data_IF_572711141715
#
_entry.id   IF_572711141715
#
_cell.length_a   1.000
_cell.length_b   1.000
_cell.length_c   1.000
_cell.angle_alpha   90.00
_cell.angle_beta   90.00
_cell.angle_gamma   90.00
#
_symmetry.space_group_name_H-M   'P 1'
#
loop_
_entity.id
_entity.type
_entity.pdbx_description
1 polymer ?
#
# COMPACT_ATOMS: atom_id res chain seq x y z
N UNK A 1 -54.07 17.73 -64.33
CA UNK A 1 -55.46 18.69 -63.60
C UNK A 1 -55.22 19.19 -62.01
N UNK A 2 -55.16 20.48 -62.77
CA UNK A 2 -55.85 21.48 -61.69
C UNK A 2 -56.17 21.25 -60.18
N UNK A 3 -55.70 22.29 -59.72
CA UNK A 3 -55.79 23.48 -59.80
C UNK A 3 -55.44 23.97 -57.92
N UNK A 4 -54.64 25.03 -57.32
CA UNK A 4 -55.15 26.18 -57.80
C UNK A 4 -55.43 27.74 -56.61
N UNK A 5 -54.58 28.40 -55.88
CA UNK A 5 -55.18 29.64 -55.60
C UNK A 5 -55.55 29.38 -54.25
N UNK A 6 -54.07 30.28 -53.57
CA UNK A 6 -54.25 31.96 -53.23
C UNK A 6 -54.93 31.93 -51.97
N UNK A 7 -54.41 32.93 -51.25
CA UNK A 7 -54.19 33.87 -50.48
C UNK A 7 -53.84 34.78 -49.85
N UNK A 8 -52.62 35.41 -49.38
CA UNK A 8 -52.45 36.66 -48.57
C UNK A 8 -53.10 37.26 -47.75
N UNK A 9 -52.62 37.25 -46.62
CA UNK A 9 -52.28 38.31 -45.88
C UNK A 9 -52.36 37.91 -44.47
N UNK A 10 -51.26 38.71 -43.48
CA UNK A 10 -51.22 39.59 -42.28
C UNK A 10 -49.63 39.58 -42.19
N UNK A 11 -49.17 40.54 -42.75
CA UNK A 11 -47.62 41.15 -42.54
C UNK A 11 -48.01 42.34 -41.47
N UNK A 12 -47.94 42.29 -39.99
CA UNK A 12 -47.92 43.07 -39.43
C UNK A 12 -48.06 43.25 -37.84
N UNK A 13 -47.80 41.66 -37.37
CA UNK A 13 -47.63 41.39 -36.00
C UNK A 13 -46.54 41.54 -35.81
N UNK A 14 -45.11 41.67 -36.90
CA UNK A 14 -43.29 40.61 -36.07
C UNK A 14 -42.62 42.60 -36.08
N UNK A 15 -43.29 43.68 -35.90
CA UNK A 15 -41.99 44.59 -35.74
C UNK A 15 -42.29 44.88 -34.33
N UNK A 16 -42.94 44.80 -33.24
CA UNK A 16 -43.32 45.03 -31.69
C UNK A 16 -42.80 44.28 -30.71
N UNK A 17 -42.19 42.66 -31.10
CA UNK A 17 -41.37 41.91 -30.36
C UNK A 17 -39.91 42.07 -30.17
N UNK A 18 -39.14 42.85 -31.42
CA UNK A 18 -37.74 42.99 -31.72
C UNK A 18 -37.10 43.82 -30.47
N UNK A 19 -38.35 44.64 -30.32
CA UNK A 19 -37.67 45.94 -29.80
C UNK A 19 -37.67 45.93 -27.70
N UNK A 20 -37.78 44.73 -27.40
CA UNK A 20 -37.71 44.88 -26.23
C UNK A 20 -36.53 43.53 -25.60
N UNK A 21 -36.15 43.60 -26.66
CA UNK A 21 -34.74 42.68 -26.35
C UNK A 21 -33.08 42.96 -26.54
N UNK A 22 -33.29 44.22 -26.55
CA UNK A 22 -31.93 44.82 -27.01
C UNK A 22 -31.54 45.87 -25.74
N UNK A 23 -31.78 45.94 -24.19
CA UNK A 23 -31.23 46.67 -23.24
C UNK A 23 -30.59 45.81 -22.06
N UNK A 24 -30.14 44.29 -22.35
CA UNK A 24 -29.49 43.61 -21.41
C UNK A 24 -28.16 43.03 -22.17
N UNK A 25 -27.28 43.85 -22.94
CA UNK A 25 -25.94 43.58 -23.56
C UNK A 25 -25.07 44.80 -23.44
N UNK A 26 -25.40 45.29 -21.78
CA UNK A 26 -23.68 46.18 -22.01
C UNK A 26 -23.75 46.05 -20.39
N UNK A 27 -22.97 44.77 -20.31
CA UNK A 27 -22.28 45.20 -18.68
C UNK A 27 -21.12 43.79 -19.53
N UNK A 28 -20.22 43.65 -19.77
CA UNK A 28 -19.09 42.80 -19.63
C UNK A 28 -17.92 43.70 -18.90
N UNK A 29 -17.51 43.64 -17.56
CA UNK A 29 -16.74 44.26 -16.87
C UNK A 29 -16.10 42.25 -16.19
N UNK A 30 -14.88 42.62 -16.67
CA UNK A 30 -14.05 41.64 -16.15
C UNK A 30 -14.22 40.97 -14.90
N UNK A 31 -14.32 39.96 -14.72
CA UNK A 31 -14.46 39.07 -12.88
C UNK A 31 -14.31 37.46 -13.69
N UNK A 32 -13.06 37.12 -13.03
CA UNK A 32 -12.80 35.50 -13.48
C UNK A 32 -13.99 34.78 -12.99
N UNK A 33 -14.24 33.64 -13.66
CA UNK A 33 -15.20 32.60 -13.48
C UNK A 33 -15.06 32.17 -11.83
N UNK A 34 -16.43 32.60 -11.59
CA UNK A 34 -17.10 32.91 -10.36
C UNK A 34 -18.01 31.25 -10.25
N UNK A 35 -17.42 30.17 -9.60
CA UNK A 35 -17.55 29.07 -9.90
C UNK A 35 -19.53 29.00 -8.98
N UNK A 36 -20.19 28.39 -10.40
CA UNK A 36 -21.91 28.63 -10.44
C UNK A 36 -22.69 27.84 -9.13
N UNK A 37 -21.88 26.95 -8.65
CA UNK A 37 -22.52 26.35 -7.29
C UNK A 37 -22.49 26.72 -6.27
N UNK A 38 -23.19 27.95 -6.08
CA UNK A 38 -23.19 28.13 -4.46
C UNK A 38 -23.26 27.59 -3.16
N UNK A 39 -22.67 26.61 -2.95
CA UNK A 39 -22.77 25.83 -1.83
C UNK A 39 -21.73 26.16 -1.48
N UNK A 40 -21.90 26.29 0.07
CA UNK A 40 -21.00 27.14 0.75
C UNK A 40 -19.90 25.14 1.57
N UNK A 41 -18.42 25.58 1.32
CA UNK A 41 -18.05 24.35 2.22
C UNK A 41 -18.27 23.99 3.70
N UNK A 42 -18.89 23.12 3.97
CA UNK A 42 -18.88 23.04 5.80
C UNK A 42 -18.00 21.50 6.45
N UNK A 43 -17.06 21.65 6.84
CA UNK A 43 -16.05 20.66 7.32
C UNK A 43 -17.15 19.41 7.91
N UNK A 44 -18.01 20.07 8.77
CA UNK A 44 -18.92 19.01 9.71
C UNK A 44 -20.46 19.28 8.96
N UNK A 45 -20.40 19.12 7.72
CA UNK A 45 -22.03 18.99 7.04
C UNK A 45 -21.79 16.73 7.18
N UNK A 46 -23.07 16.60 6.82
CA UNK A 46 -23.43 15.18 7.07
C UNK A 46 -22.49 15.10 4.91
N UNK A 47 -22.09 13.51 5.32
CA UNK A 47 -21.48 13.31 3.76
C UNK A 47 -21.93 11.81 3.59
N UNK A 48 -22.45 11.66 2.24
CA UNK A 48 -23.08 10.51 1.54
C UNK A 48 -22.13 9.77 0.28
N UNK A 49 -21.27 9.32 0.96
CA UNK A 49 -20.88 8.56 -0.57
C UNK A 49 -20.18 6.83 -0.42
N UNK A 50 -20.07 6.47 -2.09
CA UNK A 50 -19.36 5.74 -2.36
C UNK A 50 -17.85 5.68 -2.31
N UNK A 51 -17.26 4.30 -1.89
CA UNK A 51 -16.14 4.15 -1.95
C UNK A 51 -15.45 2.57 -2.87
N UNK A 52 -15.35 2.76 -3.76
CA UNK A 52 -14.29 1.90 -4.58
C UNK A 52 -12.98 1.28 -3.87
N UNK A 53 -13.26 0.49 -3.18
CA UNK A 53 -11.73 -0.28 -2.89
C UNK A 53 -11.76 -1.30 -2.48
N UNK A 54 -10.35 -2.21 -2.16
CA UNK A 54 -9.57 -3.24 -2.41
C UNK A 54 -9.53 -3.66 -1.37
N UNK A 55 -10.24 -5.20 -1.42
CA UNK A 55 -10.08 -6.11 -0.34
C UNK A 55 -9.17 -6.56 -0.64
N UNK A 56 -8.54 -7.32 0.87
CA UNK A 56 -6.87 -8.21 0.86
C UNK A 56 -7.71 -9.40 2.25
N UNK A 57 -9.08 -9.47 2.38
CA UNK A 57 -9.32 -10.33 3.21
C UNK A 57 -10.45 -11.42 2.38
N UNK A 58 -10.79 -12.27 2.80
CA UNK A 58 -11.66 -13.19 2.46
C UNK A 58 -12.33 -12.24 2.08
N UNK A 59 -13.12 -12.08 3.10
CA UNK A 59 -14.74 -11.47 3.29
C UNK A 59 -14.52 -9.61 4.11
N UNK A 60 -15.88 -8.86 3.29
CA UNK A 60 -15.79 -7.18 4.05
C UNK A 60 -15.57 -7.41 5.05
N UNK A 61 -15.17 -6.61 6.04
CA UNK A 61 -15.80 -6.24 7.13
C UNK A 61 -17.03 -6.50 7.99
N UNK A 62 -17.61 -6.36 8.62
CA UNK A 62 -18.60 -6.31 9.37
C UNK A 62 -18.72 -4.94 9.92
N UNK A 63 -20.02 -4.31 9.80
CA UNK A 63 -20.58 -2.69 10.35
C UNK A 63 -20.07 -2.15 11.42
N UNK A 64 -19.48 -2.98 12.58
CA UNK A 64 -18.47 -2.86 13.80
C UNK A 64 -17.48 -1.59 13.31
N UNK A 65 -16.77 -1.70 12.92
CA UNK A 65 -15.37 -0.43 13.11
C UNK A 65 -15.63 0.65 11.67
N UNK A 66 -16.66 0.19 11.19
CA UNK A 66 -17.38 1.25 10.33
C UNK A 66 -18.20 2.01 10.41
N UNK A 67 -19.20 1.51 11.36
CA UNK A 67 -20.24 2.60 12.39
C UNK A 67 -19.47 3.39 13.02
N UNK A 68 -18.28 2.81 13.88
CA UNK A 68 -17.27 3.94 14.58
C UNK A 68 -16.65 5.19 13.22
N UNK A 69 -16.06 4.81 11.95
CA UNK A 69 -15.72 5.82 11.70
C UNK A 69 -16.59 6.63 11.22
N UNK A 70 -17.69 5.90 10.21
CA UNK A 70 -19.17 7.00 9.91
C UNK A 70 -19.57 7.78 10.97
N UNK A 71 -19.80 7.63 12.42
CA UNK A 71 -19.84 8.22 13.53
C UNK A 71 -19.09 9.65 13.75
N UNK A 72 -17.61 9.22 13.65
CA UNK A 72 -16.70 10.28 14.32
C UNK A 72 -16.67 11.35 12.88
N UNK A 73 -16.94 10.82 11.54
CA UNK A 73 -16.62 11.93 10.46
C UNK A 73 -17.74 12.49 9.80
N UNK A 74 -18.91 11.95 11.06
CA UNK A 74 -20.38 12.34 10.18
C UNK A 74 -20.90 11.93 8.92
N UNK A 75 -20.56 11.02 8.13
CA UNK A 75 -20.40 10.11 6.86
C UNK A 75 -20.95 8.87 7.22
N UNK A 76 -21.77 8.87 6.05
CA UNK A 76 -22.12 7.27 5.57
C UNK A 76 -21.51 6.93 4.51
N UNK A 77 -21.01 5.77 4.73
CA UNK A 77 -20.01 4.99 3.62
C UNK A 77 -20.92 3.84 2.61
N UNK A 78 -21.29 3.43 1.54
CA UNK A 78 -21.36 2.29 0.93
C UNK A 78 -19.93 2.13 0.17
N UNK A 79 -19.43 0.99 0.60
CA UNK A 79 -18.28 0.36 0.40
C UNK A 79 -18.41 -0.33 -1.20
N UNK A 80 -17.15 -0.19 -2.22
CA UNK A 80 -17.88 -1.08 -3.41
C UNK A 80 -15.97 -2.22 -3.48
N UNK A 81 -16.64 -3.17 -2.89
CA UNK A 81 -15.20 -3.96 -2.10
C UNK A 81 -15.02 -5.01 -3.61
N UNK A 82 -13.52 -4.75 -3.67
CA UNK A 82 -12.98 -5.37 -5.16
C UNK A 82 -11.72 -6.25 -4.15
N UNK A 83 -11.96 -7.47 -4.68
CA UNK A 83 -10.89 -7.81 -4.20
C UNK A 83 -9.29 -8.10 -5.08
N UNK A 84 -8.76 -7.93 -4.01
CA UNK A 84 -6.96 -8.08 -4.57
C UNK A 84 -7.14 -9.04 -5.54
N UNK A 85 -7.00 -10.68 -5.84
CA UNK A 85 -6.58 -10.75 -7.20
C UNK A 85 -7.67 -10.43 -8.68
N UNK A 86 -8.75 -9.65 -8.18
CA UNK A 86 -9.28 -9.40 -9.50
C UNK A 86 -8.91 -7.16 -9.65
N UNK A 87 -8.18 -7.06 -8.91
CA UNK A 87 -8.55 -5.55 -8.47
C UNK A 87 -8.04 -4.89 -10.25
N UNK A 88 -7.26 -5.21 -10.81
CA UNK A 88 -6.65 -4.89 -11.75
C UNK A 88 -7.89 -5.17 -12.88
N UNK A 89 -7.98 -6.08 -13.15
CA UNK A 89 -9.20 -6.02 -14.40
C UNK A 89 -10.76 -4.93 -13.68
N UNK A 90 -11.02 -5.02 -12.87
CA UNK A 90 -12.39 -4.28 -12.01
C UNK A 90 -12.14 -2.90 -12.21
N UNK A 91 -10.73 -2.67 -11.69
CA UNK A 91 -10.72 -1.16 -11.33
C UNK A 91 -10.09 -0.85 -12.79
N UNK A 92 -9.45 -1.36 -13.77
CA UNK A 92 -9.61 -0.82 -14.86
C UNK A 92 -10.77 -1.03 -16.32
N UNK A 93 -11.70 -1.54 -16.04
CA UNK A 93 -13.01 -1.97 -16.26
C UNK A 93 -14.06 -0.61 -15.75
N UNK A 94 -13.81 -0.12 -14.34
CA UNK A 94 -14.49 1.15 -13.93
C UNK A 94 -14.11 2.24 -14.59
N UNK A 95 -12.76 2.36 -14.98
CA UNK A 95 -12.17 3.58 -15.18
C UNK A 95 -12.50 3.37 -16.98
N UNK A 96 -12.84 2.42 -17.89
CA UNK A 96 -12.95 2.66 -19.16
C UNK A 96 -14.59 2.50 -19.30
N UNK A 97 -15.32 2.43 -18.38
CA UNK A 97 -16.70 2.55 -18.62
C UNK A 97 -16.97 3.85 -17.85
N UNK A 98 -16.19 4.52 -17.23
CA UNK A 98 -16.76 6.04 -16.14
C UNK A 98 -17.83 5.42 -15.30
N UNK A 99 -18.14 4.30 -14.83
CA UNK A 99 -18.73 3.58 -13.67
C UNK A 99 -18.22 4.06 -12.54
N UNK A 100 -17.57 4.89 -12.07
CA UNK A 100 -16.73 5.28 -10.82
C UNK A 100 -17.59 5.31 -9.49
N UNK A 101 -17.01 5.51 -8.44
CA UNK A 101 -17.14 5.61 -7.12
C UNK A 101 -16.78 7.04 -6.61
N UNK A 102 -17.33 7.98 -6.16
CA UNK A 102 -17.11 9.14 -5.32
C UNK A 102 -15.46 9.79 -5.06
N UNK A 103 -15.30 8.46 -3.94
CA UNK A 103 -13.76 7.85 -3.81
C UNK A 103 -13.70 6.59 -4.46
N UNK A 104 -12.00 6.84 -5.32
CA UNK A 104 -11.23 5.56 -5.51
C UNK A 104 -10.14 4.96 -5.25
N UNK A 105 -10.00 3.63 -4.83
CA UNK A 105 -8.60 3.68 -4.30
C UNK A 105 -7.93 2.78 -5.38
N UNK A 106 -6.70 3.41 -5.86
CA UNK A 106 -5.82 3.50 -6.96
C UNK A 106 -4.57 2.49 -6.51
N UNK A 107 -3.98 1.63 -6.55
CA UNK A 107 -2.77 0.39 -6.07
C UNK A 107 -1.76 0.45 -6.96
N UNK A 108 -2.22 0.92 -8.43
CA UNK A 108 -1.80 -0.19 -9.34
C UNK A 108 -0.97 1.37 -10.28
N UNK A 109 -0.26 2.39 -9.58
CA UNK A 109 0.53 3.94 -10.07
C UNK A 109 1.24 3.78 -11.58
N UNK A 110 2.10 1.77 -11.62
CA UNK A 110 2.21 2.26 -12.58
C UNK A 110 1.93 1.22 -14.11
N UNK A 111 0.59 0.80 -13.60
CA UNK A 111 -0.39 0.70 -14.69
C UNK A 111 -0.75 1.27 -16.11
N UNK A 112 -0.52 1.41 -16.67
CA UNK A 112 -0.96 2.27 -18.31
C UNK A 112 -2.20 3.14 -18.30
N UNK A 113 -2.96 2.10 -18.26
CA UNK A 113 -4.32 2.30 -18.28
C UNK A 113 -4.79 3.53 -16.59
N UNK A 114 -4.40 3.57 -15.86
CA UNK A 114 -4.78 3.89 -14.47
C UNK A 114 -3.93 5.19 -14.90
N UNK A 115 -2.59 5.61 -15.62
CA UNK A 115 -2.14 6.64 -15.28
C UNK A 115 -2.52 7.27 -16.79
N UNK A 116 -3.08 6.79 -18.00
CA UNK A 116 -3.88 7.36 -18.86
C UNK A 116 -5.32 7.72 -18.57
N UNK A 117 -5.51 7.64 -17.82
CA UNK A 117 -6.90 7.50 -16.83
C UNK A 117 -6.92 9.23 -16.09
N UNK A 118 -5.70 8.88 -15.22
CA UNK A 118 -5.48 10.31 -14.48
C UNK A 118 -4.82 11.44 -15.38
N UNK A 119 -4.12 11.06 -16.33
CA UNK A 119 -4.03 12.38 -16.96
C UNK A 119 -4.58 12.89 -17.63
N UNK A 120 -6.27 12.09 -18.07
CA UNK A 120 -7.36 12.54 -19.19
C UNK A 120 -8.27 13.47 -18.83
N UNK A 121 -7.75 14.23 -17.35
CA UNK A 121 -8.53 15.21 -16.80
C UNK A 121 -9.65 14.33 -15.99
N UNK A 122 -9.97 12.99 -15.92
CA UNK A 122 -11.12 12.56 -15.25
C UNK A 122 -11.07 12.82 -13.52
N UNK A 123 -10.09 13.15 -13.24
CA UNK A 123 -9.63 13.29 -11.95
C UNK A 123 -9.29 14.70 -11.35
N UNK A 124 -9.95 15.08 -9.99
CA UNK A 124 -9.22 16.29 -9.31
C UNK A 124 -8.04 16.54 -9.13
N UNK A 125 -6.99 17.44 -9.48
CA UNK A 125 -6.02 17.90 -8.62
C UNK A 125 -5.99 18.14 -7.63
N UNK A 126 -5.91 17.59 -6.72
CA UNK A 126 -5.85 17.55 -5.42
C UNK A 126 -4.95 18.42 -4.57
N UNK A 127 -3.26 18.50 -5.00
CA UNK A 127 -2.79 18.90 -4.77
C UNK A 127 -2.52 20.56 -3.95
N UNK A 128 -3.51 21.26 -4.56
CA UNK A 128 -3.69 22.55 -4.05
C UNK A 128 -4.05 22.67 -2.90
N UNK A 129 -5.09 21.88 -2.57
CA UNK A 129 -5.85 21.72 -1.88
C UNK A 129 -5.71 21.09 0.03
N UNK A 130 -4.23 19.95 -0.14
CA UNK A 130 -3.85 19.40 1.20
C UNK A 130 -3.27 20.42 2.16
N UNK A 131 -2.96 21.47 1.86
CA UNK A 131 -2.44 22.26 3.03
C UNK A 131 -3.22 22.81 3.86
N UNK A 132 -4.60 22.81 3.44
CA UNK A 132 -5.97 23.53 4.16
C UNK A 132 -6.27 22.52 5.47
N UNK A 133 -5.57 21.55 5.74
CA UNK A 133 -5.88 20.52 6.03
C UNK A 133 -4.61 19.71 7.42
N UNK A 134 -5.24 19.64 8.55
CA UNK A 134 -4.59 18.86 9.54
C UNK A 134 -3.59 17.95 9.30
N UNK A 135 -4.03 16.88 8.87
CA UNK A 135 -3.23 15.55 8.67
C UNK A 135 -2.76 16.46 7.20
N UNK A 136 -3.13 16.35 6.20
CA UNK A 136 -3.07 16.04 4.85
C UNK A 136 -2.12 16.78 4.43
N UNK A 137 -1.56 18.14 5.52
CA UNK A 137 -0.61 19.00 5.16
C UNK A 137 0.64 18.38 6.16
N UNK A 138 0.82 17.44 6.53
CA UNK A 138 1.92 16.69 7.16
C UNK A 138 2.25 15.89 6.23
N UNK A 139 1.75 15.40 4.83
CA UNK A 139 2.15 14.50 3.80
C UNK A 139 4.02 15.14 3.32
N UNK A 140 5.01 14.33 3.30
CA UNK A 140 6.36 15.12 2.76
C UNK A 140 6.15 14.94 1.70
N UNK A 141 6.51 16.45 0.89
CA UNK A 141 6.63 17.46 -0.40
C UNK A 141 7.19 16.13 -0.72
N UNK A 142 8.24 15.19 -0.84
CA UNK A 142 8.91 13.99 -1.08
C UNK A 142 7.70 12.84 -1.82
N UNK A 143 6.83 12.78 -0.82
CA UNK A 143 5.73 11.66 -0.59
C UNK A 143 4.71 11.95 -1.96
N UNK A 144 4.46 13.28 -1.89
CA UNK A 144 3.91 14.36 -3.25
C UNK A 144 3.89 13.91 -4.15
N UNK A 145 5.47 14.26 -4.20
CA UNK A 145 6.54 14.39 -5.66
C UNK A 145 5.92 13.17 -6.12
N UNK A 146 6.68 12.15 -5.58
CA UNK A 146 6.66 10.60 -6.14
C UNK A 146 5.20 10.11 -6.05
N UNK A 147 3.74 10.68 -5.70
CA UNK A 147 2.22 10.67 -6.15
C UNK A 147 2.14 11.06 -7.37
N UNK A 148 2.85 12.39 -7.78
CA UNK A 148 2.49 13.05 -9.30
C UNK A 148 2.85 12.60 -10.17
N UNK A 149 1.76 12.77 -11.18
CA UNK A 149 2.07 12.59 -12.57
C UNK A 149 2.49 13.80 -13.28
N UNK A 150 3.09 13.80 -13.98
CA UNK A 150 3.72 15.42 -14.46
C UNK A 150 3.71 16.64 -13.75
N UNK A 151 3.94 16.38 -12.01
CA UNK A 151 4.04 17.53 -11.68
C UNK A 151 2.14 17.34 -10.93
N UNK A 152 1.36 16.37 -10.93
CA UNK A 152 -0.09 17.11 -11.03
C UNK A 152 -0.42 15.84 -9.97
N UNK A 153 -0.99 16.18 -8.82
CA UNK A 153 -1.40 15.45 -7.56
C UNK A 153 -3.15 14.90 -7.65
N UNK A 154 -2.91 13.68 -8.51
CA UNK A 154 -4.98 13.22 -8.62
C UNK A 154 -5.53 12.52 -7.80
N UNK A 155 -4.89 12.23 -6.21
CA UNK A 155 -5.50 12.05 -4.85
C UNK A 155 -4.80 12.06 -4.12
N UNK A 156 -5.04 11.67 -2.79
CA UNK A 156 -4.24 11.82 -1.51
C UNK A 156 -3.51 10.66 -1.87
N UNK A 157 -1.78 10.57 -1.56
CA UNK A 157 -1.07 9.52 -1.56
C UNK A 157 -1.41 8.66 -0.27
N UNK A 158 -1.11 7.15 -0.40
CA UNK A 158 -1.08 6.00 0.65
C UNK A 158 0.18 6.42 1.12
N UNK A 159 0.52 6.75 2.71
CA UNK A 159 2.14 6.77 2.79
C UNK A 159 2.46 5.43 3.03
N UNK A 160 3.35 4.71 3.06
CA UNK A 160 4.03 3.82 3.43
C UNK A 160 5.27 3.89 3.56
N UNK A 161 5.60 2.40 4.39
CA UNK A 161 6.97 2.09 4.38
C UNK A 161 7.68 1.74 3.68
N UNK A 162 9.10 2.47 3.14
CA UNK A 162 9.91 2.29 2.23
C UNK A 162 10.63 0.88 2.03
N UNK A 163 10.63 0.38 3.15
CA UNK A 163 11.70 -0.99 2.73
C UNK A 163 10.92 -1.86 3.94
N UNK A 164 10.02 -3.11 3.57
CA UNK A 164 9.64 -4.10 4.99
C UNK A 164 10.05 -5.19 4.76
N UNK A 165 10.16 -5.81 3.51
CA UNK A 165 11.35 -6.99 2.79
C UNK A 165 12.51 -7.24 3.43
N UNK A 166 13.10 -8.10 4.10
CA UNK A 166 13.56 -9.09 4.61
C UNK A 166 13.84 -10.41 4.98
N UNK A 167 14.60 -10.74 5.78
CA UNK A 167 14.70 -12.18 6.26
C UNK A 167 14.06 -12.30 7.69
N UNK A 168 13.33 -13.66 7.35
CA UNK A 168 12.98 -14.05 9.22
C UNK A 168 13.76 -15.50 9.45
N UNK A 169 14.59 -15.41 10.58
CA UNK A 169 15.42 -16.55 11.02
C UNK A 169 14.92 -17.17 11.82
N UNK A 170 14.70 -18.46 11.80
CA UNK A 170 14.57 -19.49 13.16
C UNK A 170 15.94 -19.12 14.64
N UNK A 171 15.22 -18.49 15.23
CA UNK A 171 16.32 -17.91 16.81
C UNK A 171 16.39 -19.23 17.63
N UNK A 172 15.45 -19.84 17.49
CA UNK A 172 15.42 -21.31 18.24
C UNK A 172 16.04 -22.15 17.65
N UNK A 173 16.39 -22.09 16.59
CA UNK A 173 17.40 -23.26 15.80
C UNK A 173 18.24 -22.93 15.46
N UNK A 174 19.20 -21.02 16.34
CA UNK A 174 20.50 -20.57 16.33
C UNK A 174 20.90 -20.75 17.74
N UNK A 175 19.71 -20.90 18.43
CA UNK A 175 20.01 -21.12 19.95
C UNK A 175 20.35 -22.61 20.21
N UNK A 176 20.24 -23.37 19.38
CA UNK A 176 20.72 -24.59 19.60
C UNK A 176 21.45 -25.09 19.01
N UNK A 177 21.96 -24.57 18.02
CA UNK A 177 23.03 -24.54 17.24
C UNK A 177 24.68 -24.23 17.69
N UNK A 178 23.96 -23.23 18.91
CA UNK A 178 24.89 -22.00 19.18
C UNK A 178 25.70 -20.93 18.41
N UNK A 179 24.55 -20.70 17.25
CA UNK A 179 24.81 -19.83 16.68
C UNK A 179 24.27 -18.47 16.60
N UNK A 180 24.70 -17.22 16.45
CA UNK A 180 24.30 -15.68 15.92
C UNK A 180 23.54 -15.47 15.59
N UNK A 181 22.56 -14.39 15.44
CA UNK A 181 22.29 -13.80 14.43
C UNK A 181 23.42 -13.08 13.41
N UNK A 182 22.69 -13.44 11.74
CA UNK A 182 24.19 -13.11 11.08
C UNK A 182 24.00 -11.72 10.66
N UNK A 183 25.16 -10.92 10.61
CA UNK A 183 25.81 -9.84 10.39
C UNK A 183 25.94 -9.76 8.82
N UNK A 184 26.76 -10.30 8.24
CA UNK A 184 26.93 -10.30 6.96
C UNK A 184 26.95 -11.56 6.04
N UNK A 185 27.05 -11.53 4.58
CA UNK A 185 26.45 -12.52 4.00
C UNK A 185 27.17 -13.69 4.08
N UNK A 186 28.70 -13.68 4.54
CA UNK A 186 29.58 -14.74 5.17
C UNK A 186 28.63 -15.98 6.20
N UNK A 187 28.29 -15.18 7.45
CA UNK A 187 28.02 -15.97 8.27
C UNK A 187 26.15 -16.10 7.91
N UNK A 188 25.66 -15.32 7.21
CA UNK A 188 24.04 -16.03 6.63
C UNK A 188 24.72 -17.30 6.06
N UNK A 189 25.10 -17.44 5.33
CA UNK A 189 25.60 -18.32 4.31
C UNK A 189 25.64 -19.87 5.42
N UNK A 190 26.83 -19.58 6.15
CA UNK A 190 27.14 -20.82 7.17
C UNK A 190 25.35 -20.95 8.05
N UNK A 191 24.96 -19.94 8.41
CA UNK A 191 23.58 -20.18 9.01
C UNK A 191 22.94 -21.20 8.45
N UNK A 192 22.66 -20.85 6.86
CA UNK A 192 22.33 -21.52 5.59
C UNK A 192 22.53 -23.16 5.64
N UNK A 193 24.00 -23.11 5.64
CA UNK A 193 24.62 -24.67 5.80
C UNK A 193 24.39 -25.58 6.99
N UNK A 194 24.35 -24.63 7.87
CA UNK A 194 24.09 -25.55 9.57
C UNK A 194 22.68 -25.50 9.66
N UNK A 195 21.55 -25.17 9.16
CA UNK A 195 20.14 -25.57 9.21
C UNK A 195 20.03 -26.21 8.35
N UNK A 196 20.81 -26.57 7.16
CA UNK A 196 20.14 -27.60 6.23
C UNK A 196 20.99 -28.71 6.60
N UNK A 197 22.27 -28.90 7.59
CA UNK A 197 23.43 -30.10 7.50
C UNK A 197 23.63 -30.35 8.97
N UNK A 198 23.15 -29.55 10.26
CA UNK A 198 23.66 -29.96 11.52
C UNK A 198 22.30 -30.22 12.37
N UNK A 199 21.49 -30.95 12.13
CA UNK A 199 19.89 -31.10 12.45
C UNK A 199 19.41 -29.88 13.63
N UNK A 200 19.23 -28.48 12.82
CA UNK A 200 18.60 -27.32 13.86
C UNK A 200 17.67 -27.95 15.08
N UNK A 201 16.19 -29.01 13.86
CA UNK A 201 15.40 -29.06 14.95
C UNK A 201 15.76 -30.03 16.01
N UNK A 202 16.50 -30.88 15.97
CA UNK A 202 17.23 -32.18 16.60
C UNK A 202 16.11 -33.20 17.36
N UNK A 203 15.89 -33.61 15.37
CA UNK A 203 14.82 -34.65 15.38
C UNK A 203 15.11 -36.21 14.77
N UNK A 204 16.61 -35.90 14.84
CA UNK A 204 18.19 -36.91 14.30
C UNK A 204 17.46 -37.20 12.84
N UNK A 205 17.19 -36.36 11.93
CA UNK A 205 16.82 -36.76 10.57
C UNK A 205 17.36 -35.51 9.46
N UNK A 206 17.86 -35.53 8.47
CA UNK A 206 18.49 -34.63 7.83
C UNK A 206 17.53 -34.10 6.67
N UNK A 207 16.13 -33.59 7.19
CA UNK A 207 14.96 -33.38 6.54
C UNK A 207 14.56 -31.67 6.45
N UNK A 208 15.87 -30.51 6.52
CA UNK A 208 15.66 -29.35 6.99
C UNK A 208 16.58 -28.62 6.09
N UNK A 209 15.94 -27.67 5.73
CA UNK A 209 17.12 -26.82 4.83
C UNK A 209 17.19 -24.97 4.86
N UNK A 210 17.95 -24.48 4.59
CA UNK A 210 18.35 -23.38 4.81
C UNK A 210 17.67 -21.87 5.03
N UNK A 211 17.36 -21.58 3.96
CA UNK A 211 16.37 -20.99 3.02
C UNK A 211 15.18 -22.26 2.41
N UNK A 212 13.82 -21.08 2.64
CA UNK A 212 12.61 -21.39 1.80
C UNK A 212 12.23 -20.51 0.30
N UNK A 213 11.82 -20.67 -0.44
CA UNK A 213 12.21 -19.83 -1.52
C UNK A 213 10.86 -19.99 -2.24
N UNK A 214 10.60 -18.82 -3.32
CA UNK A 214 9.72 -19.36 -4.48
C UNK A 214 9.83 -18.36 -5.28
N UNK A 215 8.50 -18.56 -6.49
CA UNK A 215 8.62 -18.35 -7.81
C UNK A 215 8.68 -16.81 -8.16
N UNK A 216 8.27 -15.92 -7.41
CA UNK A 216 8.12 -14.52 -7.07
C UNK A 216 9.45 -14.25 -6.94
N UNK A 217 10.28 -13.47 -8.11
CA UNK A 217 11.58 -13.18 -7.82
C UNK A 217 11.65 -11.71 -7.25
N UNK A 218 10.36 -10.80 -7.05
CA UNK A 218 10.35 -9.49 -6.18
C UNK A 218 10.76 -9.57 -4.87
N UNK A 219 9.99 -11.05 -4.19
CA UNK A 219 9.83 -10.82 -2.78
C UNK A 219 10.50 -12.25 -2.42
N UNK A 220 11.35 -12.63 -3.07
CA UNK A 220 11.84 -13.94 -3.43
C UNK A 220 13.44 -13.66 -2.52
N UNK A 221 14.05 -14.72 -2.14
CA UNK A 221 15.58 -14.79 -1.60
C UNK A 221 16.61 -13.75 -2.51
N UNK A 222 16.40 -14.27 -3.66
CA UNK A 222 16.98 -12.73 -4.67
C UNK A 222 17.08 -11.46 -4.52
N UNK A 223 16.09 -10.95 -4.77
CA UNK A 223 15.85 -9.48 -4.70
C UNK A 223 16.45 -9.42 -3.35
N UNK A 224 16.34 -9.78 -2.14
CA UNK A 224 16.51 -9.35 -0.77
C UNK A 224 18.15 -9.51 -0.49
N UNK A 225 18.47 -10.39 -1.14
CA UNK A 225 20.40 -10.94 -1.13
C UNK A 225 20.78 -10.11 -2.11
N UNK A 226 20.37 -9.10 -3.04
CA UNK A 226 20.61 -8.29 -4.19
C UNK A 226 20.78 -7.28 -3.69
N UNK A 227 19.86 -7.07 -2.65
CA UNK A 227 19.98 -5.25 -2.20
C UNK A 227 21.02 -5.62 -1.13
N UNK A 228 21.60 -6.71 -0.37
CA UNK A 228 22.42 -6.54 0.50
C UNK A 228 24.25 -6.81 0.04
N UNK A 229 23.92 -7.56 -1.43
CA UNK A 229 25.31 -6.76 -2.14
C UNK A 229 25.24 -5.43 -2.29
N UNK A 230 24.25 -4.69 -2.40
CA UNK A 230 24.67 -2.70 -2.91
C UNK A 230 24.06 -2.91 -4.80
N UNK A 231 23.36 -3.96 -4.64
CA UNK A 231 22.56 -3.73 -6.22
C UNK A 231 21.71 -2.46 -6.42
N UNK A 232 21.33 -1.55 -6.97
CA UNK A 232 20.42 -1.11 -7.28
C UNK A 232 19.40 -1.27 -7.20
N UNK A 233 18.25 -0.73 -6.86
CA UNK A 233 17.02 -0.72 -6.89
C UNK A 233 16.16 -0.71 -8.64
N UNK A 234 16.46 -1.42 -9.95
CA UNK A 234 16.15 -1.34 -10.85
C UNK A 234 16.82 -0.74 -11.99
N UNK A 235 16.92 0.20 -11.27
CA UNK A 235 17.86 1.10 -12.54
C UNK A 235 18.84 1.88 -11.24
N UNK A 236 20.53 2.29 -11.46
CA UNK A 236 21.22 3.64 -11.24
C UNK A 236 21.66 4.43 -12.39
N UNK A 237 21.44 5.63 -11.68
CA UNK A 237 21.66 6.67 -12.55
C UNK A 237 23.12 7.05 -12.01
N UNK A 238 24.05 7.71 -12.65
CA UNK A 238 25.07 8.24 -12.75
C UNK A 238 24.84 9.56 -12.37
N UNK A 239 26.53 10.16 -11.81
CA UNK A 239 26.36 11.92 -12.07
C UNK A 239 26.37 12.34 -13.59
N UNK A 240 26.14 11.49 -15.05
CA UNK A 240 26.06 11.99 -15.97
C UNK A 240 25.25 11.58 -16.44
N UNK A 241 23.87 11.00 -15.91
CA UNK A 241 22.34 11.02 -15.89
C UNK A 241 22.11 9.75 -16.73
N UNK A 242 22.95 8.89 -16.52
CA UNK A 242 23.19 7.45 -17.69
C UNK A 242 22.34 6.48 -16.31
N UNK A 243 21.73 5.92 -17.23
CA UNK A 243 20.98 4.80 -16.97
C UNK A 243 21.69 3.31 -17.03
N UNK A 244 21.55 2.95 -15.63
CA UNK A 244 22.44 1.31 -15.99
C UNK A 244 21.18 0.61 -14.96
N UNK A 245 20.68 -0.68 -15.83
CA UNK A 245 20.09 -1.82 -15.23
C UNK A 245 20.63 -2.49 -13.90
N UNK A 246 19.77 -2.82 -13.27
CA UNK A 246 20.43 -3.45 -11.71
C UNK A 246 21.39 -4.56 -12.19
N UNK A 247 20.78 -5.36 -13.04
CA UNK A 247 21.11 -6.61 -13.88
C UNK A 247 22.03 -6.62 -14.61
N UNK A 248 22.75 -5.31 -15.25
CA UNK A 248 24.19 -4.91 -15.89
C UNK A 248 24.96 -4.47 -15.10
N UNK A 249 24.99 -4.77 -13.52
CA UNK A 249 25.83 -4.51 -12.14
C UNK A 249 26.56 -5.55 -11.90
N UNK A 250 28.23 -5.21 -11.43
CA UNK A 250 28.91 -6.33 -10.86
C UNK A 250 28.46 -6.94 -9.50
N UNK A 251 27.49 -6.42 -9.02
CA UNK A 251 26.34 -6.27 -7.87
C UNK A 251 25.45 -7.41 -8.16
N UNK A 252 25.03 -7.33 -8.88
CA UNK A 252 24.08 -8.41 -9.57
C UNK A 252 24.55 -9.96 -9.91
N UNK A 253 25.67 -9.91 -10.62
CA UNK A 253 26.63 -11.00 -11.23
C UNK A 253 26.81 -11.63 -9.83
N UNK A 254 27.53 -10.82 -8.59
CA UNK A 254 28.03 -11.38 -7.28
C UNK A 254 26.54 -12.24 -6.67
N UNK A 255 25.58 -12.01 -6.60
CA UNK A 255 24.07 -12.29 -6.04
C UNK A 255 24.05 -13.45 -6.92
N UNK A 256 23.59 -13.71 -8.53
CA UNK A 256 23.48 -14.62 -8.94
C UNK A 256 24.77 -15.82 -8.67
N UNK A 257 25.89 -15.37 -8.20
CA UNK A 257 26.76 -16.55 -7.83
C UNK A 257 26.66 -17.25 -6.60
N UNK A 258 26.15 -16.03 -5.55
CA UNK A 258 26.29 -16.42 -4.31
C UNK A 258 24.56 -17.57 -4.45
N UNK A 259 23.50 -17.04 -5.06
CA UNK A 259 22.13 -17.60 -4.67
C UNK A 259 22.24 -19.14 -5.58
N UNK A 260 23.56 -19.24 -6.57
CA UNK A 260 24.05 -20.74 -7.18
C UNK A 260 24.72 -21.20 -6.03
N UNK A 261 25.50 -20.99 -5.47
CA UNK A 261 26.61 -21.52 -4.29
C UNK A 261 25.28 -22.20 -3.69
N UNK A 262 24.36 -21.48 -2.86
CA UNK A 262 23.34 -22.00 -1.97
C UNK A 262 22.25 -23.20 -2.41
N UNK A 263 21.97 -22.99 -3.86
CA UNK A 263 21.54 -23.79 -4.64
C UNK A 263 22.16 -24.84 -4.72
N UNK A 264 23.50 -24.90 -5.12
CA UNK A 264 23.90 -25.94 -5.15
C UNK A 264 24.74 -26.90 -4.48
N UNK A 265 24.18 -26.65 -3.37
CA UNK A 265 25.19 -27.42 -2.04
C UNK A 265 23.37 -27.66 -1.31
N UNK A 266 22.29 -27.35 -1.67
CA UNK A 266 20.96 -27.55 -1.39
C UNK A 266 20.60 -27.12 0.11
N UNK A 267 21.18 -25.55 0.04
CA UNK A 267 20.87 -24.94 1.12
C UNK A 267 19.73 -23.81 0.67
N UNK A 268 18.76 -24.02 -0.47
CA UNK A 268 17.91 -23.35 -1.05
C UNK A 268 16.82 -24.29 -1.18
N UNK A 269 15.75 -24.32 -1.09
CA UNK A 269 14.97 -25.03 -1.73
C UNK A 269 14.57 -25.42 -3.25
N UNK A 270 14.48 -26.40 -3.42
CA UNK A 270 15.28 -27.16 -4.92
C UNK A 270 13.86 -26.47 -6.42
N UNK A 271 12.30 -26.75 -5.91
CA UNK A 271 11.41 -26.24 -5.71
C UNK A 271 11.16 -25.26 -5.59
N UNK A 272 11.54 -24.26 -5.75
CA UNK A 272 11.45 -22.45 -5.12
C UNK A 272 10.55 -22.24 -6.79
N UNK A 273 11.52 -22.58 -7.43
CA UNK A 273 11.18 -22.03 -9.20
C UNK A 273 9.14 -22.56 -9.55
N UNK A 274 8.98 -23.04 -8.96
CA UNK A 274 7.50 -23.81 -8.81
C UNK A 274 6.16 -23.47 -7.57
N UNK A 275 7.28 -23.45 -6.67
CA UNK A 275 6.64 -22.50 -4.90
C UNK A 275 5.84 -21.48 -5.09
N UNK A 276 4.83 -21.67 -4.74
CA UNK A 276 3.77 -20.21 -4.24
C UNK A 276 4.36 -19.59 -3.07
N UNK A 277 3.60 -18.28 -3.11
CA UNK A 277 3.68 -17.66 -1.96
C UNK A 277 3.29 -18.47 -0.43
N UNK A 278 1.97 -19.04 -0.38
CA UNK A 278 1.26 -19.74 0.57
C UNK A 278 2.11 -20.98 0.99
N UNK A 279 2.88 -21.86 -0.28
CA UNK A 279 3.56 -22.83 0.16
C UNK A 279 5.01 -22.48 0.64
N UNK A 280 5.72 -21.54 0.45
CA UNK A 280 6.64 -21.20 1.07
C UNK A 280 6.44 -20.46 2.40
N UNK A 281 5.35 -20.11 2.81
CA UNK A 281 4.80 -20.04 4.19
C UNK A 281 4.74 -21.44 5.11
N UNK A 282 3.68 -21.72 4.62
CA UNK A 282 3.40 -23.28 4.97
C UNK A 282 4.48 -24.19 5.10
N UNK A 283 5.61 -24.43 4.20
CA UNK A 283 7.17 -25.05 4.28
C UNK A 283 7.52 -24.22 5.85
N UNK A 284 7.81 -23.13 5.69
CA UNK A 284 8.45 -22.65 6.62
C UNK A 284 7.48 -22.81 8.57
N UNK A 285 6.29 -22.67 7.81
CA UNK A 285 5.17 -22.77 9.23
C UNK A 285 5.55 -24.31 10.17
N UNK A 286 6.11 -25.11 9.02
CA UNK A 286 5.67 -26.91 8.98
C UNK A 286 7.46 -26.75 9.35
N UNK A 287 8.46 -26.00 10.13
CA UNK A 287 9.68 -26.29 10.33
C UNK A 287 10.51 -26.86 9.28
N UNK A 288 10.44 -26.95 7.70
CA UNK A 288 10.83 -27.50 6.79
C UNK A 288 12.08 -26.78 6.35
N UNK A 289 12.03 -25.16 6.61
CA UNK A 289 13.24 -24.20 7.08
C UNK A 289 13.45 -23.51 7.64
N UNK A 290 14.83 -22.78 7.74
CA UNK A 290 14.76 -21.80 9.37
C UNK A 290 15.22 -20.13 8.47
N UNK A 291 14.84 -19.94 7.43
CA UNK A 291 15.16 -18.71 6.93
C UNK A 291 14.45 -18.80 5.94
N UNK A 292 13.45 -17.44 6.02
CA UNK A 292 12.24 -17.15 5.35
C UNK A 292 12.76 -15.84 5.29
N UNK A 293 12.51 -15.71 3.38
CA UNK A 293 12.32 -14.24 3.06
C UNK A 293 11.48 -13.97 2.26
N UNK A 294 11.00 -12.50 2.54
CA UNK A 294 9.67 -11.62 2.09
C UNK A 294 9.40 -10.35 2.87
N UNK A 295 8.12 -10.29 3.73
CA UNK A 295 7.57 -9.21 5.04
C UNK A 295 8.07 -9.56 5.99
N UNK A 296 8.94 -8.74 6.46
CA UNK A 296 9.54 -9.20 7.98
C UNK A 296 8.23 -9.02 9.02
N UNK A 297 6.91 -8.93 8.55
CA UNK A 297 6.00 -9.01 10.01
C UNK A 297 6.03 -10.61 10.21
N UNK A 298 6.55 -10.70 11.22
CA UNK A 298 6.23 -12.07 11.39
C UNK A 298 4.65 -12.71 12.39
N UNK A 299 3.85 -11.84 12.14
CA UNK A 299 2.16 -12.05 12.90
C UNK A 299 1.84 -13.04 11.76
N UNK A 300 1.91 -13.45 10.39
CA UNK A 300 1.28 -14.72 9.73
C UNK A 300 1.88 -15.83 10.23
N UNK A 301 3.31 -15.69 9.78
CA UNK A 301 4.29 -16.94 9.72
C UNK A 301 4.02 -17.39 11.39
N UNK A 302 3.72 -16.93 12.54
CA UNK A 302 3.54 -16.95 13.69
C UNK A 302 2.14 -17.90 14.17
N UNK A 303 1.16 -16.91 13.06
CA UNK A 303 -0.03 -17.62 12.99
C UNK A 303 -0.51 -19.31 12.11
N UNK A 304 0.69 -19.59 11.57
CA UNK A 304 0.47 -20.37 10.58
C UNK A 304 1.21 -21.43 11.41
N UNK A 305 2.61 -21.15 12.20
CA UNK A 305 2.87 -21.99 12.81
C UNK A 305 2.50 -22.73 14.46
N UNK A 306 1.29 -21.57 14.65
CA UNK A 306 0.79 -21.98 15.64
C UNK A 306 0.26 -23.47 15.78
N UNK A 307 0.52 -24.13 16.62
CA UNK A 307 0.43 -25.60 17.15
C UNK A 307 1.24 -26.36 16.75
N UNK A 308 1.65 -26.10 15.29
CA UNK A 308 2.81 -26.99 14.63
C UNK A 308 4.35 -27.20 15.27
N UNK A 309 4.71 -25.94 15.47
CA UNK A 309 6.10 -26.16 16.14
C UNK A 309 6.06 -25.63 17.77
N UNK A 310 6.67 -26.34 18.87
CA UNK A 310 6.73 -26.34 20.15
C UNK A 310 8.14 -25.31 20.39
N UNK A 311 8.19 -23.85 21.18
CA UNK A 311 9.06 -23.58 21.60
C UNK A 311 9.65 -22.43 20.02
N UNK A 312 8.92 -22.54 19.51
CA UNK A 312 9.11 -21.21 18.09
C UNK A 312 9.68 -19.74 18.43
N UNK A 313 10.78 -19.57 18.10
CA UNK A 313 11.59 -18.10 18.53
C UNK A 313 11.97 -17.82 17.06
N UNK A 314 11.32 -16.71 16.32
CA UNK A 314 11.78 -15.42 15.71
C UNK A 314 12.52 -14.21 15.59
N UNK A 315 13.58 -14.43 14.49
CA UNK A 315 14.30 -13.20 14.36
C UNK A 315 14.17 -12.21 13.14
N UNK A 316 13.39 -11.63 12.89
CA UNK A 316 13.62 -10.26 11.54
C UNK A 316 14.98 -9.69 11.64
N UNK A 317 15.45 -10.06 10.18
CA UNK A 317 16.84 -9.45 9.67
C UNK A 317 16.83 -8.72 8.86
N UNK A 318 17.75 -7.64 8.85
CA UNK A 318 17.92 -6.79 7.34
C UNK A 318 19.24 -6.05 7.86
N UNK A 319 20.03 -6.51 8.76
CA UNK A 319 21.52 -5.54 8.88
C UNK A 319 22.42 -6.44 8.25
N UNK A 320 22.25 -6.97 7.07
CA UNK A 320 23.51 -7.68 6.72
C UNK A 320 24.54 -7.22 5.74
N UNK A 321 25.60 -6.78 6.25
CA UNK A 321 27.01 -5.97 5.09
C UNK A 321 27.10 -7.17 4.08
N UNK A 322 28.07 -6.73 2.80
CA UNK A 322 28.92 -7.57 1.79
C UNK A 322 30.07 -7.43 2.40
N UNK A 323 30.61 -6.71 3.81
CA UNK A 323 31.89 -6.26 3.90
C UNK A 323 32.53 -5.00 3.59
N UNK A 324 31.33 -4.07 3.30
CA UNK A 324 31.59 -2.58 3.18
C UNK A 324 31.53 -1.99 3.95
N UNK A 325 30.48 -2.07 4.67
CA UNK A 325 30.48 -1.86 6.37
C UNK A 325 28.98 -0.84 6.70
N UNK A 326 28.63 -1.30 5.38
CA UNK A 326 26.82 -0.67 4.81
C UNK A 326 26.09 -1.64 4.56
N UNK A 327 24.93 -1.23 5.20
CA UNK A 327 23.47 -2.01 4.87
C UNK A 327 22.63 -1.07 3.66
N UNK A 328 22.09 -2.17 3.10
CA UNK A 328 21.42 -1.99 1.62
C UNK A 328 20.24 -2.51 1.96
N UNK A 329 19.06 -2.38 2.01
CA UNK A 329 17.48 -2.92 1.64
C UNK A 329 16.65 -2.41 0.56
N UNK A 330 16.42 -2.93 -0.35
CA UNK A 330 15.69 -2.99 -1.58
C UNK A 330 14.22 -2.60 -0.76
N UNK A 331 13.70 -0.85 -1.88
CA UNK A 331 12.51 -0.59 -1.49
C UNK A 331 11.38 -1.07 -1.90
N UNK A 332 10.31 -1.11 -2.16
CA UNK A 332 9.15 -1.19 -2.51
C UNK A 332 8.59 0.00 -3.69
N UNK A 333 9.36 0.92 -3.45
CA UNK A 333 9.13 2.06 -4.29
C UNK A 333 8.99 3.04 -2.90
N UNK A 334 8.82 4.23 -3.86
CA UNK A 334 8.57 5.84 -3.67
C UNK A 334 8.09 6.26 -1.74
N UNK A 335 7.81 5.14 -1.21
CA UNK A 335 6.77 5.16 0.34
C UNK A 335 5.60 5.42 -0.14
N UNK A 336 5.07 5.45 -1.49
CA UNK A 336 4.08 5.56 -2.11
C UNK A 336 2.70 4.47 -2.34
N UNK A 337 2.05 3.86 -1.84
CA UNK A 337 0.69 3.29 -1.85
C UNK A 337 -0.20 2.37 -2.90
N UNK A 338 -0.22 4.28 -3.39
CA UNK A 338 -1.18 4.37 -4.60
C UNK A 338 -1.69 5.96 -4.11
N UNK A 339 -3.15 5.87 -4.46
CA UNK A 339 -4.13 7.29 -4.63
C UNK A 339 -5.41 6.80 -4.02
N UNK A 340 -5.56 8.05 -3.13
CA UNK A 340 -7.34 7.79 -2.88
C UNK A 340 -7.75 9.30 -3.76
N UNK A 341 -8.12 8.61 -4.93
CA UNK A 341 -8.72 9.47 -6.25
C UNK A 341 -10.16 10.19 -6.28
N UNK A 342 -10.68 11.33 -6.72
CA UNK A 342 -11.60 11.88 -6.62
C UNK A 342 -12.33 12.02 -8.31
N UNK A 343 -13.28 11.54 -8.84
CA UNK A 343 -13.49 11.38 -10.10
C UNK A 343 -14.31 12.65 -10.44
N UNK A 344 -14.39 13.80 -11.22
CA UNK A 344 -14.90 14.52 -11.64
C UNK A 344 -16.34 14.02 -11.94
N UNK A 345 -16.56 12.84 -12.45
CA UNK A 345 -17.87 12.49 -12.95
C UNK A 345 -18.91 12.19 -11.29
N UNK A 346 -18.15 12.09 -10.59
CA UNK A 346 -19.20 11.76 -9.13
C UNK A 346 -18.91 12.64 -8.55
N UNK A 347 -17.74 13.47 -8.08
CA UNK A 347 -17.82 15.05 -7.17
C UNK A 347 -17.66 15.95 -8.12
N UNK A 348 -18.80 16.62 -7.93
CA UNK A 348 -18.99 17.74 -9.26
C UNK A 348 -18.26 19.48 -8.65
N UNK A 349 -18.88 18.94 -7.50
CA UNK A 349 -18.28 20.68 -7.04
C UNK A 349 -17.06 20.67 -6.24
N UNK A 350 -16.12 22.26 -6.31
CA UNK A 350 -15.29 21.95 -5.08
C UNK A 350 -15.53 21.63 -3.94
N UNK A 351 -16.74 22.02 -3.06
CA UNK A 351 -17.51 22.17 -1.79
C UNK A 351 -17.33 20.28 -1.99
N UNK A 352 -17.99 19.60 -2.07
CA UNK A 352 -17.82 18.32 -2.32
C UNK A 352 -16.53 17.50 -2.30
N UNK A 353 -15.55 17.76 -3.27
CA UNK A 353 -14.29 17.86 -2.78
C UNK A 353 -13.51 17.96 -1.82
N UNK A 354 -13.57 19.42 -1.15
CA UNK A 354 -13.17 19.66 0.15
C UNK A 354 -13.91 18.89 1.11
N UNK A 355 -15.15 18.48 1.38
CA UNK A 355 -15.60 17.75 2.29
C UNK A 355 -14.69 16.25 2.40
N UNK A 356 -14.79 15.31 1.04
CA UNK A 356 -14.10 14.15 0.74
C UNK A 356 -13.18 14.26 1.77
N UNK A 357 -12.49 15.45 1.33
CA UNK A 357 -10.82 15.37 1.65
C UNK A 357 -10.74 15.79 3.05
N UNK A 358 -11.82 16.29 4.09
CA UNK A 358 -11.97 15.97 5.01
C UNK A 358 -12.03 15.14 5.78
N UNK A 359 -12.66 14.04 4.98
CA UNK A 359 -12.97 12.81 5.70
C UNK A 359 -11.97 11.88 5.64
N UNK A 360 -10.66 12.32 4.31
CA UNK A 360 -9.21 11.74 4.26
C UNK A 360 -8.53 12.32 5.47
N UNK A 361 -8.83 13.35 5.70
CA UNK A 361 -7.93 13.80 6.84
C UNK A 361 -8.61 13.14 7.96
N UNK A 362 -9.72 13.72 8.41
CA UNK A 362 -10.01 12.71 9.69
C UNK A 362 -9.92 11.12 9.97
N UNK A 363 -9.48 10.10 8.50
CA UNK A 363 -9.10 9.47 8.89
C UNK A 363 -7.55 9.16 9.36
N UNK A 364 -6.92 10.20 9.54
CA UNK A 364 -5.62 10.28 9.86
C UNK A 364 -5.74 10.76 11.07
N UNK A 365 -6.78 10.93 12.14
CA UNK A 365 -6.62 11.50 13.34
C UNK A 365 -6.56 9.82 14.30
N UNK A 366 -6.24 10.25 15.24
CA UNK A 366 -5.25 8.77 15.89
C UNK A 366 -6.96 8.05 16.46
N UNK A 367 -7.77 8.33 16.89
CA UNK A 367 -9.18 7.57 16.94
C UNK A 367 -9.70 6.55 15.88
N UNK A 368 -9.50 7.50 14.80
CA UNK A 368 -10.19 6.49 13.71
C UNK A 368 -9.09 5.82 13.27
N UNK A 369 -7.57 6.02 12.98
CA UNK A 369 -6.58 5.32 12.96
C UNK A 369 -6.64 3.93 13.41
N UNK A 370 -6.75 4.41 15.21
CA UNK A 370 -6.66 2.86 15.68
C UNK A 370 -8.16 1.95 15.31
N UNK A 371 -9.20 2.93 15.20
CA UNK A 371 -10.18 1.69 14.79
C UNK A 371 -10.05 1.21 13.44
N UNK A 372 -9.14 1.75 12.60
CA UNK A 372 -8.59 0.87 11.52
C UNK A 372 -7.28 0.06 12.00
N UNK A 373 -7.02 0.16 12.75
CA UNK A 373 -5.45 -0.69 12.86
C UNK A 373 -5.86 -1.28 14.25
N UNK A 374 -6.60 -1.09 15.17
CA UNK A 374 -6.83 -1.96 16.58
C UNK A 374 -8.06 -2.42 16.61
N UNK A 375 -9.08 -1.44 16.05
CA UNK A 375 -10.64 -2.12 16.40
C UNK A 375 -10.62 -1.07 17.66
N UNK A 376 -11.52 -2.00 18.33
CA UNK A 376 -12.28 -1.07 19.75
C UNK A 376 -11.59 -1.86 21.20
N UNK A 377 -11.25 -0.64 21.90
CA UNK A 377 -10.06 -1.07 23.12
C UNK A 377 -10.76 -1.66 23.93
N UNK A 378 -10.85 -3.12 24.58
CA UNK A 378 -11.13 -3.75 25.30
C UNK A 378 -12.37 -4.40 24.54
N UNK A 379 -12.53 -4.72 23.27
CA UNK A 379 -13.23 -5.71 22.16
C UNK A 379 -12.33 -6.16 21.69
N UNK A 380 -11.41 -5.83 21.05
CA UNK A 380 -10.09 -6.10 19.58
C UNK A 380 -8.82 -6.38 20.44
N UNK A 381 -8.59 -5.30 21.32
CA UNK A 381 -7.11 -4.80 21.58
C UNK A 381 -7.11 -4.08 23.58
N UNK A 382 -6.37 -4.16 23.86
CA UNK A 382 -6.03 -3.64 24.87
C UNK A 382 -4.47 -2.80 24.63
N UNK A 383 -4.29 -1.42 25.84
CA UNK A 383 -2.88 -1.35 25.90
C UNK A 383 -2.71 -1.73 27.59
N UNK A 384 -1.40 -2.37 27.39
CA UNK A 384 -0.48 -2.93 28.55
C UNK A 384 -0.30 -2.08 29.32
N UNK A 385 0.09 -1.99 30.15
CA UNK A 385 0.98 -1.10 31.91
C UNK A 385 1.40 -0.31 30.84
N UNK A 386 2.84 -0.71 30.13
CA UNK A 386 3.56 -0.54 29.50
C UNK A 386 3.85 0.82 28.27
N UNK A 387 2.63 0.72 27.84
CA UNK A 387 1.87 1.43 26.84
C UNK A 387 2.17 0.73 25.51
N UNK A 388 1.97 -1.07 25.77
CA UNK A 388 2.12 -1.52 24.93
C UNK A 388 1.11 -2.37 23.85
N UNK A 389 0.47 -2.11 22.56
CA UNK A 389 -0.28 -2.64 21.96
C UNK A 389 -0.92 -3.87 21.67
N UNK A 390 -1.66 -4.59 22.11
CA UNK A 390 -1.69 -5.81 21.85
C UNK A 390 -3.24 -6.32 21.55
N UNK A 391 -3.49 -7.10 20.74
CA UNK A 391 -4.68 -8.16 19.87
C UNK A 391 -5.18 -8.45 21.16
N UNK A 392 -6.16 -8.68 21.63
CA UNK A 392 -6.73 -9.77 22.24
C UNK A 392 -7.71 -10.81 21.83
N UNK A 393 -8.47 -10.51 20.87
CA UNK A 393 -9.18 -11.63 20.28
C UNK A 393 -8.97 -11.39 18.38
N UNK A 394 -7.86 -12.36 18.00
CA UNK A 394 -7.56 -12.34 16.73
C UNK A 394 -8.63 -12.44 16.05
N UNK A 395 -9.49 -13.61 15.93
CA UNK A 395 -10.33 -13.84 14.80
C UNK A 395 -11.39 -12.79 14.89
N UNK A 396 -12.00 -11.91 15.87
CA UNK A 396 -12.65 -10.92 15.54
C UNK A 396 -11.91 -9.55 15.02
N UNK A 397 -10.79 -9.11 15.66
CA UNK A 397 -9.87 -8.32 14.48
C UNK A 397 -9.47 -8.82 13.30
N UNK A 398 -9.26 -10.18 13.17
CA UNK A 398 -9.19 -9.68 11.13
C UNK A 398 -10.79 -9.98 10.86
N UNK A 399 -11.91 -9.91 11.27
CA UNK A 399 -13.35 -10.00 11.15
C UNK A 399 -13.78 -8.47 10.74
N UNK A 400 -13.06 -8.08 11.66
CA UNK A 400 -13.75 -6.36 11.28
C UNK A 400 -12.84 -5.30 11.57
N UNK A 401 -11.33 -5.93 11.53
CA UNK A 401 -10.75 -4.42 11.19
C UNK A 401 -9.44 -4.91 10.41
N UNK A 402 -9.09 -5.91 10.18
CA UNK A 402 -7.86 -6.25 8.86
C UNK A 402 -8.35 -6.08 7.61
N UNK A 403 -9.80 -5.85 7.04
CA UNK A 403 -10.15 -5.80 5.85
C UNK A 403 -10.41 -4.15 5.98
N UNK A 404 -10.10 -3.34 6.73
CA UNK A 404 -9.70 -1.96 6.22
C UNK A 404 -8.19 -1.62 6.17
N UNK A 405 -7.67 -2.45 6.19
CA UNK A 405 -6.03 -1.80 6.43
C UNK A 405 -5.55 -1.69 4.44
N UNK A 406 -6.35 -1.70 3.65
CA UNK A 406 -6.31 -0.56 2.23
C UNK A 406 -7.31 0.74 2.72
N UNK A 407 -7.74 0.62 3.53
CA UNK A 407 -8.64 1.78 3.52
C UNK A 407 -7.92 3.18 4.54
N UNK A 408 -6.65 2.91 4.80
CA UNK A 408 -5.96 3.71 5.92
C UNK A 408 -4.74 4.85 4.83
N UNK A 409 -5.15 5.99 4.83
CA UNK A 409 -4.20 6.29 3.61
C UNK A 409 -2.46 7.17 4.24
N UNK A 410 -2.11 6.47 5.74
CA UNK A 410 -1.19 6.46 6.18
C UNK A 410 -0.86 5.26 6.98
N UNK A 411 0.34 4.54 7.06
CA UNK A 411 0.88 3.34 7.83
C UNK A 411 2.02 4.13 8.89
N UNK A 412 2.22 5.10 8.23
CA UNK A 412 3.64 5.78 8.92
C UNK A 412 3.38 6.85 10.26
N UNK A 413 2.25 7.35 10.30
CA UNK A 413 1.98 8.21 11.26
C UNK A 413 2.04 7.80 13.08
N UNK A 414 1.55 6.88 13.01
CA UNK A 414 1.77 6.40 14.69
C UNK A 414 2.46 5.10 14.47
N UNK A 415 3.67 5.30 15.64
CA UNK A 415 4.26 3.91 16.11
C UNK A 415 3.56 3.45 17.14
N UNK A 416 3.05 2.62 17.42
CA UNK A 416 2.16 1.93 18.11
C UNK A 416 3.13 0.66 18.23
N UNK A 417 3.69 0.88 19.70
CA UNK A 417 4.47 -0.26 20.54
C UNK A 417 3.94 -1.71 20.29
N UNK A 418 3.95 -2.56 19.95
CA UNK A 418 3.32 -3.99 20.17
C UNK A 418 4.00 -4.58 21.51
N UNK A 419 3.22 -5.29 21.88
CA UNK A 419 3.55 -5.97 23.03
C UNK A 419 3.97 -7.54 23.32
N UNK A 420 4.17 -7.86 21.40
CA UNK A 420 4.74 -9.09 21.47
C UNK A 420 6.21 -9.00 21.07
N UNK A 421 7.54 -8.86 21.62
CA UNK A 421 8.56 -8.58 21.80
C UNK A 421 9.38 -8.79 20.39
N UNK A 422 8.79 -9.67 19.30
CA UNK A 422 9.94 -10.38 18.18
C UNK A 422 9.23 -8.96 17.17
N UNK A 423 7.64 -9.26 17.47
CA UNK A 423 6.51 -8.12 16.11
C UNK A 423 7.22 -6.73 16.62
N UNK A 424 7.45 -6.06 17.57
CA UNK A 424 8.03 -4.91 18.06
C UNK A 424 9.33 -4.95 17.26
N UNK A 425 10.59 -5.67 17.27
CA UNK A 425 11.47 -5.69 17.48
C UNK A 425 11.59 -5.91 15.53
N UNK A 426 10.61 -6.10 14.50
CA UNK A 426 9.94 -6.60 13.11
C UNK A 426 9.48 -4.63 12.59
N UNK A 427 8.95 -4.28 13.77
CA UNK A 427 8.35 -2.79 13.46
C UNK A 427 9.18 -1.83 13.64
N UNK A 428 10.50 -2.44 14.33
CA UNK A 428 11.71 -1.23 14.75
C UNK A 428 12.42 -1.32 13.52
N UNK A 429 12.50 -2.85 13.15
CA UNK A 429 13.39 -2.82 11.92
C UNK A 429 12.93 -2.36 10.66
N UNK A 430 11.82 -2.41 10.49
CA UNK A 430 11.44 -1.61 8.80
C UNK A 430 10.85 0.18 9.19
N UNK A 431 11.14 0.63 10.23
CA UNK A 431 11.65 1.83 10.74
C UNK A 431 12.70 2.27 10.42
N UNK A 432 13.76 1.42 11.12
CA UNK A 432 15.00 1.60 9.99
C UNK A 432 15.78 1.50 9.00
N UNK A 433 14.66 0.26 8.59
CA UNK A 433 15.30 0.13 6.95
C UNK A 433 15.05 1.59 5.66
N UNK A 434 14.12 2.30 6.41
CA UNK A 434 14.07 3.93 5.63
C UNK A 434 15.17 4.60 5.64
N UNK A 435 16.41 4.00 6.21
CA UNK A 435 17.32 4.99 6.53
C UNK A 435 18.40 3.88 5.27
N UNK A 436 18.26 2.74 4.87
CA UNK A 436 19.08 1.92 4.22
C UNK A 436 18.66 1.81 2.73
N UNK A 437 17.20 2.13 2.12
CA UNK A 437 16.69 2.04 1.32
C UNK A 437 17.04 2.33 -0.04
N UNK A 438 17.32 1.27 -0.62
CA UNK A 438 17.82 1.48 -2.50
C UNK A 438 16.87 1.70 -2.96
#
# INVERSE_FOLDING_TARGET
MKKGITTKKGVSGLLAVLMVMSVFLAACGDKGAEDQSGQTYDPKSKLEFTWLNVLHTASPPTETIKSKIEEYTNSKITFNWVPDASKEERITTALASGELADMVTLTMMTNSSVRSSLKSGLFWDVGKYLDDYENLKKIPPEVREAASIEGVLYGVPFQKNLARAGLVIRQDWLDRLGLKVPTTLDELYEVARAFTEDDPDGNGKNDTTGFVDRSDLRYSSFKTLSSYFGTPNGWKVDESGKFTPEFDTPQYLETLKYSNKLYKNGYLSKDFAVTAKTDQQQQFAQGKAGIYTGMIDISNLRTLSQGLQKGLKLVPVNKISNGDGKYHVWSEGSGVGGLLAFPKSEVKTEAELKRLLQFVDDLIDKDVYMYMTGGIEGTHYKIEKDGAFKITNTDLWQADVQPFSSSRPSEVTYNLKDANPEKELANELVRENNEFAV
#
